data_IF_654809192938
#
_entry.id   IF_654809192938
#
_cell.length_a   1.000
_cell.length_b   1.000
_cell.length_c   1.000
_cell.angle_alpha   90.00
_cell.angle_beta   90.00
_cell.angle_gamma   90.00
#
_symmetry.space_group_name_H-M   'P 1'
#
loop_
_entity.id
_entity.type
_entity.pdbx_description
1 polymer ?
#
# COMPACT_ATOMS: atom_id res chain seq x y z
N UNK A 1 -7.79 2.53 32.76
CA UNK A 1 -8.79 2.90 31.84
C UNK A 1 -10.14 1.87 32.19
N UNK A 2 -11.09 2.00 32.69
CA UNK A 2 -12.20 1.57 33.43
C UNK A 2 -12.66 0.71 31.76
N UNK A 3 -12.48 -1.12 32.58
CA UNK A 3 -13.33 -1.81 31.57
C UNK A 3 -15.07 -1.22 31.72
N UNK A 4 -15.49 -0.13 31.03
CA UNK A 4 -16.58 0.21 30.57
C UNK A 4 -17.18 -1.37 30.48
N UNK A 5 -18.44 -2.27 31.08
CA UNK A 5 -19.22 -3.40 30.77
C UNK A 5 -19.69 -2.71 29.29
N UNK A 6 -18.66 -3.08 27.99
CA UNK A 6 -19.70 -2.92 26.84
C UNK A 6 -20.97 -3.89 26.53
N UNK A 7 -21.98 -3.61 26.35
CA UNK A 7 -23.25 -4.70 26.23
C UNK A 7 -22.80 -4.42 24.95
N UNK A 8 -22.57 -5.87 24.66
CA UNK A 8 -22.88 -6.57 23.19
C UNK A 8 -24.19 -7.27 22.86
N UNK A 9 -25.03 -6.73 21.69
CA UNK A 9 -26.19 -7.20 21.01
C UNK A 9 -26.83 -6.68 20.45
N UNK A 10 -27.40 -6.58 19.34
CA UNK A 10 -28.54 -5.97 18.25
C UNK A 10 -28.93 -4.59 18.65
N UNK A 11 -29.39 -4.50 19.83
CA UNK A 11 -29.91 -3.45 20.45
C UNK A 11 -28.97 -2.12 19.91
N UNK A 12 -27.78 -2.80 20.95
CA UNK A 12 -26.27 -1.59 21.11
C UNK A 12 -25.98 -1.50 19.71
N UNK A 13 -25.74 -2.72 18.63
CA UNK A 13 -25.51 -2.55 16.93
C UNK A 13 -26.23 -1.40 16.29
N UNK A 14 -27.87 -1.44 16.55
CA UNK A 14 -29.14 -0.52 16.19
C UNK A 14 -28.32 0.75 16.22
N UNK A 15 -28.11 1.18 17.58
CA UNK A 15 -27.56 2.14 18.52
C UNK A 15 -26.90 2.80 17.57
N UNK A 16 -25.58 2.12 17.35
CA UNK A 16 -24.23 2.65 16.79
C UNK A 16 -24.51 2.59 15.25
N UNK A 17 -25.14 1.84 14.70
CA UNK A 17 -25.57 2.15 13.21
C UNK A 17 -26.32 3.50 13.14
N UNK A 18 -27.37 3.45 13.98
CA UNK A 18 -27.86 5.26 13.87
C UNK A 18 -26.90 6.18 14.67
N UNK A 19 -26.23 6.27 14.73
CA UNK A 19 -25.00 7.11 15.60
C UNK A 19 -23.96 7.52 14.50
N UNK A 20 -23.82 6.53 13.66
CA UNK A 20 -23.06 6.50 12.21
C UNK A 20 -22.98 7.63 11.73
N UNK A 21 -21.73 9.01 11.62
CA UNK A 21 -21.82 9.53 10.99
C UNK A 21 -21.12 9.62 8.99
N UNK A 22 -20.58 8.54 9.30
CA UNK A 22 -20.36 7.66 7.98
C UNK A 22 -21.40 7.12 6.86
N UNK A 23 -22.40 7.20 8.09
CA UNK A 23 -23.72 6.00 7.22
C UNK A 23 -24.19 6.37 6.06
N UNK A 24 -24.12 7.48 5.96
CA UNK A 24 -24.77 8.13 4.39
C UNK A 24 -24.06 7.39 2.68
N UNK A 25 -21.90 7.16 3.31
CA UNK A 25 -21.02 7.20 2.51
C UNK A 25 -21.87 5.57 1.72
N UNK A 26 -22.38 4.88 2.30
CA UNK A 26 -23.17 3.34 2.16
C UNK A 26 -23.97 3.52 0.83
N UNK A 27 -24.23 4.74 0.24
CA UNK A 27 -25.15 4.92 -1.03
C UNK A 27 -24.25 5.11 -1.60
N UNK A 28 -22.87 5.76 -1.81
CA UNK A 28 -21.79 5.59 -2.58
C UNK A 28 -21.65 4.35 -3.19
N UNK A 29 -21.70 2.97 -2.79
CA UNK A 29 -21.10 2.08 -3.37
C UNK A 29 -22.91 0.83 -4.28
N UNK A 30 -22.17 0.25 -5.02
CA UNK A 30 -23.25 -0.52 -5.51
C UNK A 30 -23.32 -2.10 -4.99
N UNK A 31 -24.61 -1.85 -4.47
CA UNK A 31 -25.02 -3.67 -2.82
C UNK A 31 -26.03 -3.69 -3.59
N UNK A 32 -25.64 -5.22 -4.70
CA UNK A 32 -26.50 -5.51 -5.54
C UNK A 32 -27.37 -6.74 -4.54
N UNK A 33 -26.82 -7.24 -3.73
CA UNK A 33 -27.10 -8.42 -2.89
C UNK A 33 -27.38 -7.83 -1.33
N UNK A 34 -28.41 -7.84 -0.92
CA UNK A 34 -28.72 -6.85 0.90
C UNK A 34 -28.29 -7.87 2.01
N UNK A 35 -28.46 -9.51 1.09
CA UNK A 35 -28.01 -10.17 2.05
C UNK A 35 -26.69 -10.57 2.62
N UNK A 36 -25.85 -10.08 1.59
CA UNK A 36 -24.24 -10.41 1.47
C UNK A 36 -23.58 -9.55 2.79
N UNK A 37 -22.79 -10.16 3.69
CA UNK A 37 -22.01 -9.22 5.11
C UNK A 37 -20.60 -9.69 4.18
N UNK A 38 -20.28 -8.43 3.48
CA UNK A 38 -18.75 -8.26 2.73
C UNK A 38 -17.43 -7.84 3.90
N UNK A 39 -16.97 -8.34 4.55
CA UNK A 39 -16.03 -7.73 5.62
C UNK A 39 -14.52 -7.90 4.69
N UNK A 40 -14.54 -8.51 3.29
CA UNK A 40 -13.11 -8.76 2.26
C UNK A 40 -12.60 -7.32 1.83
N UNK A 41 -12.99 -6.28 2.31
CA UNK A 41 -12.74 -4.93 1.19
C UNK A 41 -11.05 -4.76 1.23
N UNK A 42 -10.42 -5.80 2.16
CA UNK A 42 -8.98 -5.29 2.15
C UNK A 42 -8.36 -6.07 0.77
N UNK A 43 -9.13 -7.29 0.57
CA UNK A 43 -8.56 -7.75 -0.64
C UNK A 43 -9.10 -7.32 -1.99
N UNK A 44 -10.28 -6.57 -2.12
CA UNK A 44 -11.24 -5.88 -3.23
C UNK A 44 -12.26 -5.38 -2.55
N UNK A 45 -11.66 -3.81 -3.09
CA UNK A 45 -12.95 -2.75 -2.47
C UNK A 45 -14.50 -2.92 -2.67
N UNK A 46 -15.26 -2.42 -2.37
CA UNK A 46 -16.68 -2.28 -3.43
C UNK A 46 -16.45 -1.63 -4.23
N UNK A 47 -17.50 -2.07 -5.20
CA UNK A 47 -17.91 -1.14 -6.66
C UNK A 47 -18.45 0.48 -6.09
N UNK A 48 -17.98 1.40 -6.35
CA UNK A 48 -19.04 3.08 -6.18
C UNK A 48 -19.57 3.11 -7.68
N UNK A 49 -20.16 3.74 -7.44
CA UNK A 49 -21.66 4.54 -8.61
C UNK A 49 -20.30 5.35 -9.33
N UNK A 50 -19.22 6.27 -8.34
CA UNK A 50 -18.04 7.37 -9.22
C UNK A 50 -16.97 6.43 -10.17
N UNK A 51 -16.81 4.84 -9.57
CA UNK A 51 -15.91 4.47 -10.27
C UNK A 51 -16.73 3.45 -11.82
N UNK A 52 -17.94 3.03 -11.72
CA UNK A 52 -18.65 2.47 -12.57
C UNK A 52 -18.95 3.49 -13.76
N UNK A 53 -19.35 5.19 -13.34
CA UNK A 53 -19.44 5.72 -14.60
C UNK A 53 -18.09 6.25 -14.94
N UNK A 54 -17.32 6.69 -14.06
CA UNK A 54 -15.82 7.00 -14.99
C UNK A 54 -15.46 5.82 -16.04
N UNK A 55 -15.67 4.77 -15.55
CA UNK A 55 -14.99 3.46 -16.30
C UNK A 55 -15.77 3.59 -17.81
N UNK A 56 -16.94 4.07 -17.72
CA UNK A 56 -18.13 3.90 -18.88
C UNK A 56 -17.95 5.11 -19.40
N UNK A 57 -17.65 6.31 -19.00
CA UNK A 57 -17.07 7.47 -19.96
C UNK A 57 -16.09 7.72 -20.42
N UNK A 58 -14.75 6.72 -19.67
CA UNK A 58 -13.68 6.46 -20.85
C UNK A 58 -13.71 5.80 -21.49
N UNK A 59 -14.66 4.35 -21.68
CA UNK A 59 -14.74 3.54 -22.91
C UNK A 59 -16.04 4.56 -24.00
N UNK A 60 -16.73 5.21 -23.63
CA UNK A 60 -17.84 5.42 -24.29
C UNK A 60 -17.22 6.76 -25.12
N UNK A 61 -16.60 7.55 -24.28
CA UNK A 61 -16.50 9.32 -24.57
C UNK A 61 -14.78 9.13 -24.97
N UNK A 62 -14.30 8.72 -24.08
CA UNK A 62 -12.94 9.02 -24.38
C UNK A 62 -12.23 8.06 -25.22
N UNK A 63 -12.27 6.78 -25.33
CA UNK A 63 -12.20 6.25 -26.18
C UNK A 63 -12.90 6.12 -27.32
N UNK A 64 -14.24 5.85 -27.46
CA UNK A 64 -15.00 5.28 -28.51
C UNK A 64 -15.30 6.92 -29.12
N UNK A 65 -15.01 7.97 -28.99
CA UNK A 65 -15.92 9.29 -29.54
C UNK A 65 -14.13 10.66 -29.41
N UNK A 66 -13.42 10.28 -28.62
CA UNK A 66 -11.81 10.96 -29.27
C UNK A 66 -11.12 10.03 -29.90
N UNK A 67 -10.83 8.90 -30.00
CA UNK A 67 -10.20 8.07 -30.14
C UNK A 67 -8.68 8.16 -29.73
N UNK A 68 -7.41 8.51 -30.94
CA UNK A 68 -6.05 9.00 -30.43
C UNK A 68 -6.11 10.81 -29.94
N UNK A 69 -7.38 11.55 -29.85
CA UNK A 69 -7.61 12.68 -29.67
C UNK A 69 -7.61 12.60 -27.87
N UNK A 70 -7.86 11.87 -27.58
CA UNK A 70 -7.92 11.35 -26.07
C UNK A 70 -6.81 11.37 -25.18
N UNK A 71 -5.66 11.23 -25.97
CA UNK A 71 -4.34 11.67 -25.67
C UNK A 71 -3.98 12.83 -25.38
N UNK A 72 -4.47 14.04 -25.92
CA UNK A 72 -3.84 15.37 -26.00
C UNK A 72 -5.50 16.13 -24.69
N UNK A 73 -6.46 15.26 -24.72
CA UNK A 73 -7.38 15.43 -23.81
C UNK A 73 -6.97 15.86 -22.46
N UNK A 74 -7.16 14.31 -22.16
CA UNK A 74 -7.24 14.03 -20.54
C UNK A 74 -6.13 12.76 -20.08
N UNK A 75 -5.55 11.58 -21.30
CA UNK A 75 -4.71 10.50 -21.18
C UNK A 75 -3.93 10.43 -20.70
N UNK A 76 -3.03 11.51 -21.14
CA UNK A 76 -1.26 11.83 -21.02
C UNK A 76 -1.25 12.36 -19.69
N UNK A 77 -2.05 13.21 -19.05
CA UNK A 77 -2.13 13.55 -17.71
C UNK A 77 -2.31 12.72 -16.56
N UNK A 78 -3.04 11.88 -16.98
CA UNK A 78 -4.24 11.05 -16.36
C UNK A 78 -3.57 10.28 -14.69
N UNK A 79 -2.33 9.57 -15.41
CA UNK A 79 -1.18 9.15 -14.32
C UNK A 79 -0.82 10.41 -13.34
N UNK A 80 -0.60 11.26 -13.26
CA UNK A 80 -0.24 12.32 -12.75
C UNK A 80 -1.09 13.22 -11.67
N UNK A 81 -2.11 13.53 -12.31
CA UNK A 81 -3.07 13.60 -12.26
C UNK A 81 -4.35 13.09 -11.21
N UNK A 82 -4.40 11.63 -11.13
CA UNK A 82 -4.57 10.56 -10.22
C UNK A 82 -3.58 10.72 -9.31
N UNK A 83 -2.10 10.93 -9.22
CA UNK A 83 -1.24 10.91 -8.24
C UNK A 83 -1.38 11.71 -7.27
N UNK A 84 -1.74 13.18 -7.93
CA UNK A 84 -1.82 14.18 -6.95
C UNK A 84 -2.94 14.28 -6.27
N UNK A 85 -4.36 13.50 -6.66
CA UNK A 85 -5.40 13.04 -5.54
C UNK A 85 -4.91 12.22 -4.44
N UNK A 86 -3.90 11.51 -4.93
CA UNK A 86 -3.24 10.22 -3.47
C UNK A 86 -2.66 10.58 -2.51
N UNK A 87 -1.59 11.53 -3.40
CA UNK A 87 -0.40 12.42 -2.47
C UNK A 87 -0.66 13.16 -1.11
N UNK A 88 -2.29 13.41 -0.80
CA UNK A 88 -2.28 13.89 0.34
C UNK A 88 -2.76 12.70 1.31
N UNK A 89 -3.35 12.04 0.94
CA UNK A 89 -3.79 10.67 1.45
C UNK A 89 -2.42 9.53 2.04
N UNK A 90 -1.37 10.26 1.49
CA UNK A 90 0.05 9.47 1.74
C UNK A 90 1.28 10.14 2.52
N UNK A 91 0.55 11.37 2.27
CA UNK A 91 1.23 12.52 3.30
C UNK A 91 2.50 13.18 2.11
N UNK A 92 2.31 12.57 1.18
CA UNK A 92 3.54 13.09 0.05
C UNK A 92 3.19 14.60 -0.54
N UNK A 93 4.17 15.02 -0.75
CA UNK A 93 3.81 16.41 -1.90
C UNK A 93 3.47 16.31 -3.06
N UNK A 94 3.37 17.37 -3.93
CA UNK A 94 2.99 17.44 -5.43
C UNK A 94 3.83 16.94 -6.26
N UNK A 95 3.92 16.26 -7.07
CA UNK A 95 4.73 15.44 -8.04
C UNK A 95 5.12 14.59 -7.91
N UNK A 96 5.12 13.74 -6.44
CA UNK A 96 5.86 12.39 -5.71
C UNK A 96 4.76 11.50 -5.97
N UNK A 97 3.76 11.14 -6.36
CA UNK A 97 3.04 10.09 -6.55
C UNK A 97 2.42 10.33 -8.12
N UNK A 98 2.16 8.96 -8.72
CA UNK A 98 1.50 8.52 -10.01
C UNK A 98 1.31 7.36 -9.95
N UNK A 99 0.19 7.44 -10.89
CA UNK A 99 -0.16 5.72 -10.71
C UNK A 99 0.03 5.26 -12.17
N UNK A 100 0.93 4.19 -12.03
CA UNK A 100 1.04 3.68 -13.53
C UNK A 100 1.41 2.11 -13.09
N UNK A 101 1.17 0.93 -14.18
CA UNK A 101 1.53 -0.65 -13.88
C UNK A 101 0.66 -0.88 -12.54
N UNK A 102 1.15 -2.43 -12.30
CA UNK A 102 0.95 -3.01 -11.15
C UNK A 102 1.88 -2.88 -10.46
N UNK A 103 1.49 -3.02 -8.89
CA UNK A 103 2.34 -3.27 -8.28
C UNK A 103 3.28 -4.07 -8.02
N UNK A 104 3.45 -4.64 -8.46
CA UNK A 104 4.82 -6.26 -8.73
C UNK A 104 5.66 -5.74 -9.86
N UNK A 105 5.10 -5.02 -10.46
CA UNK A 105 5.91 -4.09 -11.65
C UNK A 105 6.50 -2.83 -11.20
N UNK A 106 5.72 -1.78 -10.51
CA UNK A 106 6.34 -1.00 -9.59
C UNK A 106 7.33 -1.05 -8.43
N UNK A 107 7.26 -2.54 -7.69
CA UNK A 107 7.90 -2.82 -6.95
C UNK A 107 9.53 -3.10 -7.11
N UNK A 108 9.08 -3.99 -8.70
CA UNK A 108 10.27 -4.02 -9.55
C UNK A 108 11.38 -2.92 -9.80
N UNK A 109 10.54 -2.03 -10.04
CA UNK A 109 10.80 -0.92 -10.55
C UNK A 109 12.18 -0.20 -9.39
N UNK A 110 11.40 -0.33 -8.67
CA UNK A 110 11.92 0.65 -7.59
C UNK A 110 12.96 -0.15 -6.56
N UNK A 111 13.00 -1.27 -6.60
CA UNK A 111 13.99 -1.96 -6.28
C UNK A 111 15.11 -2.13 -7.01
N UNK A 112 14.96 -2.13 -8.23
CA UNK A 112 16.12 -1.99 -9.13
C UNK A 112 16.93 -0.66 -8.83
N UNK A 113 16.01 0.33 -8.83
CA UNK A 113 16.38 1.75 -8.83
C UNK A 113 17.05 2.36 -7.02
N UNK A 114 16.88 1.53 -6.27
CA UNK A 114 16.77 2.00 -5.25
C UNK A 114 18.83 0.59 -4.72
N UNK A 115 18.50 0.09 -5.62
CA UNK A 115 19.65 -1.02 -5.17
C UNK A 115 21.03 -0.56 -6.25
N UNK A 116 20.93 0.00 -7.54
CA UNK A 116 21.69 1.19 -8.01
C UNK A 116 21.83 2.61 -7.11
N UNK A 117 21.06 2.97 -6.41
CA UNK A 117 21.47 4.27 -5.64
C UNK A 117 22.12 3.47 -4.20
N UNK A 118 22.78 2.26 -3.73
CA UNK A 118 23.39 1.58 -2.97
C UNK A 118 24.70 0.53 -3.31
N UNK A 119 25.45 1.15 -4.53
CA UNK A 119 26.18 0.67 -5.04
C UNK A 119 27.26 -0.46 -4.00
N UNK A 120 27.69 -1.36 -4.07
CA UNK A 120 28.40 -1.52 -2.65
C UNK A 120 27.63 -2.66 -1.60
N UNK A 121 26.49 -2.27 -1.35
CA UNK A 121 25.76 -3.02 -0.24
C UNK A 121 25.06 -4.56 -0.70
N UNK A 122 24.73 -5.30 -0.32
CA UNK A 122 24.25 -6.41 -0.72
C UNK A 122 23.39 -6.99 -0.04
N UNK A 123 22.73 -6.18 0.95
CA UNK A 123 21.72 -7.21 1.80
C UNK A 123 20.04 -6.18 1.30
N UNK A 124 19.25 -7.29 1.29
CA UNK A 124 18.03 -6.67 1.27
C UNK A 124 17.12 -6.93 2.43
N UNK A 125 16.74 -6.85 2.79
CA UNK A 125 16.14 -6.96 4.52
C UNK A 125 14.36 -6.74 4.58
N UNK A 126 13.73 -7.92 4.74
CA UNK A 126 12.08 -8.21 4.93
C UNK A 126 11.54 -8.50 5.44
N UNK A 127 10.68 -8.89 6.02
CA UNK A 127 10.21 -10.05 7.04
C UNK A 127 9.57 -11.44 6.12
N UNK A 128 8.77 -12.17 6.68
CA UNK A 128 8.22 -13.74 6.66
C UNK A 128 6.67 -13.33 6.19
N UNK A 129 6.14 -12.21 7.06
CA UNK A 129 4.91 -11.91 6.61
C UNK A 129 4.55 -11.17 5.55
N UNK A 130 5.54 -10.59 5.06
CA UNK A 130 5.47 -9.80 3.63
C UNK A 130 4.83 -10.68 2.78
N UNK A 131 3.87 -9.70 2.01
CA UNK A 131 3.01 -10.05 0.77
C UNK A 131 3.68 -11.22 0.23
N UNK A 132 3.51 -12.47 -0.30
CA UNK A 132 4.27 -13.51 -0.97
C UNK A 132 4.90 -12.89 -2.38
N UNK A 133 3.65 -12.24 -3.14
CA UNK A 133 4.77 -11.95 -4.88
C UNK A 133 5.83 -10.52 -4.36
N UNK A 134 5.39 -9.69 -3.64
CA UNK A 134 6.58 -8.71 -2.91
C UNK A 134 8.52 -9.81 -2.96
N UNK A 135 8.23 -10.98 -2.17
CA UNK A 135 9.23 -11.81 -1.79
C UNK A 135 9.11 -12.24 -2.93
N UNK A 136 8.70 -12.83 -4.25
CA UNK A 136 9.09 -13.25 -5.60
C UNK A 136 9.63 -12.18 -6.47
N UNK A 137 9.16 -10.75 -6.48
CA UNK A 137 9.67 -9.85 -6.90
C UNK A 137 11.30 -9.54 -6.65
N UNK A 138 11.60 -9.78 -5.20
CA UNK A 138 12.70 -9.47 -4.49
C UNK A 138 13.88 -10.60 -5.07
N UNK A 139 13.35 -11.72 -4.69
CA UNK A 139 13.91 -12.98 -5.76
C UNK A 139 14.51 -13.19 -6.77
N UNK A 140 13.24 -12.28 -7.50
CA UNK A 140 13.16 -11.84 -9.36
C UNK A 140 14.30 -10.83 -9.19
N UNK A 141 14.94 -9.41 -8.99
CA UNK A 141 15.59 -8.65 -8.85
C UNK A 141 17.12 -9.21 -8.52
N UNK A 142 16.87 -10.11 -7.24
CA UNK A 142 18.01 -11.16 -7.02
C UNK A 142 18.97 -11.37 -8.20
N UNK A 143 18.52 -12.44 -8.38
CA UNK A 143 18.85 -13.42 -9.97
C UNK A 143 19.45 -12.54 -11.20
N UNK A 144 18.09 -11.32 -11.46
CA UNK A 144 18.75 -11.04 -12.53
C UNK A 144 20.37 -9.93 -12.36
N UNK A 145 20.43 -10.02 -11.12
CA UNK A 145 21.55 -9.15 -10.84
C UNK A 145 22.83 -10.18 -11.00
N UNK A 146 22.76 -11.10 -10.82
CA UNK A 146 23.74 -12.16 -10.98
C UNK A 146 24.14 -12.52 -9.42
N UNK A 147 23.09 -12.77 -8.78
CA UNK A 147 23.00 -13.70 -7.56
C UNK A 147 24.22 -12.22 -6.19
N UNK A 148 24.73 -11.25 -6.76
CA UNK A 148 25.12 -10.37 -6.11
C UNK A 148 24.79 -9.80 -4.28
N UNK A 149 23.12 -9.90 -4.54
CA UNK A 149 22.72 -9.49 -3.42
C UNK A 149 21.68 -10.49 -2.73
N UNK A 150 21.49 -10.67 -1.62
CA UNK A 150 20.90 -11.87 -0.57
C UNK A 150 19.75 -11.23 0.29
N UNK A 151 18.30 -11.64 0.34
CA UNK A 151 17.50 -11.85 1.19
C UNK A 151 17.59 -12.12 2.12
N UNK A 152 17.59 -11.45 3.38
CA UNK A 152 17.17 -11.74 4.63
C UNK A 152 15.78 -11.41 4.79
N UNK A 153 15.43 -12.36 5.29
CA UNK A 153 13.77 -12.49 5.91
C UNK A 153 13.70 -12.33 7.83
N UNK A 154 13.24 -11.38 8.16
CA UNK A 154 13.24 -10.91 9.79
C UNK A 154 11.98 -12.17 10.06
N UNK A 155 11.91 -13.18 11.12
CA UNK A 155 10.90 -13.97 11.10
C UNK A 155 9.67 -13.40 11.95
N UNK A 156 9.00 -14.29 11.87
CA UNK A 156 7.22 -14.05 12.92
C UNK A 156 7.27 -15.34 13.24
N UNK A 157 7.54 -15.12 15.12
CA UNK A 157 7.09 -16.33 15.96
C UNK A 157 6.08 -17.32 15.36
N UNK A 158 5.04 -16.44 15.70
CA UNK A 158 3.70 -16.62 15.71
C UNK A 158 3.01 -16.44 14.64
N UNK A 159 3.29 -15.98 13.73
CA UNK A 159 2.83 -15.90 12.28
C UNK A 159 1.54 -14.35 12.29
N UNK A 160 1.39 -13.53 13.55
CA UNK A 160 0.75 -12.32 13.48
C UNK A 160 1.82 -11.07 13.47
N UNK A 161 2.67 -11.70 14.68
CA UNK A 161 3.91 -10.02 15.07
C UNK A 161 4.88 -10.50 14.55
N UNK A 162 5.50 -9.26 13.44
CA UNK A 162 6.67 -9.66 13.15
C UNK A 162 7.93 -9.28 14.53
N UNK A 163 9.13 -9.47 14.17
CA UNK A 163 10.11 -10.00 15.50
C UNK A 163 10.96 -8.67 14.93
N UNK A 164 10.42 -7.37 15.43
CA UNK A 164 11.12 -5.89 15.12
C UNK A 164 12.64 -5.91 15.92
N UNK A 165 12.99 -7.30 16.87
CA UNK A 165 14.43 -6.71 17.49
C UNK A 165 15.00 -7.68 16.32
N UNK A 166 14.87 -9.00 15.75
CA UNK A 166 15.48 -9.40 14.77
C UNK A 166 15.55 -8.67 13.59
N UNK A 167 14.19 -7.86 13.13
CA UNK A 167 13.94 -6.87 12.17
C UNK A 167 15.79 -5.95 12.34
N UNK A 168 15.71 -5.28 13.03
CA UNK A 168 16.63 -4.18 13.62
C UNK A 168 17.76 -4.92 13.92
N UNK A 169 18.12 -5.96 13.93
CA UNK A 169 19.36 -6.77 14.03
C UNK A 169 19.87 -7.22 12.67
N UNK A 170 19.05 -7.46 12.21
CA UNK A 170 19.63 -7.69 10.75
C UNK A 170 20.22 -6.28 9.54
N UNK A 171 19.80 -4.95 10.37
CA UNK A 171 20.56 -3.94 9.63
C UNK A 171 21.99 -3.30 10.00
N UNK A 172 22.50 -3.44 9.24
CA UNK A 172 23.80 -2.80 8.99
C UNK A 172 24.43 -2.48 7.96
N UNK A 173 25.99 -1.94 7.62
CA UNK A 173 26.29 -1.15 6.79
C UNK A 173 26.74 -2.00 5.41
N UNK A 174 26.42 -3.17 5.16
CA UNK A 174 25.94 -3.69 4.25
C UNK A 174 24.55 -4.08 3.72
N UNK A 175 23.25 -3.43 4.19
CA UNK A 175 21.63 -3.42 4.23
C UNK A 175 21.74 -1.92 2.79
N UNK A 176 21.01 -2.80 1.84
CA UNK A 176 21.16 -1.92 0.64
C UNK A 176 19.56 -1.19 0.77
N UNK A 177 18.68 -2.13 1.06
CA UNK A 177 16.96 -1.24 1.15
C UNK A 177 16.03 -2.35 2.26
N UNK A 178 15.51 -1.81 2.64
CA UNK A 178 14.27 -2.35 3.90
C UNK A 178 13.06 -2.38 3.02
N UNK A 179 12.17 -3.27 2.42
CA UNK A 179 11.26 -3.70 1.88
C UNK A 179 10.22 -4.09 3.11
N UNK A 180 9.03 -3.58 3.01
CA UNK A 180 8.15 -4.06 4.07
C UNK A 180 6.28 -3.29 3.30
N UNK A 181 5.52 -4.79 4.11
CA UNK A 181 3.92 -4.36 3.64
C UNK A 181 3.69 -3.52 5.41
N UNK A 182 3.50 -2.11 4.84
CA UNK A 182 3.01 -1.38 5.92
C UNK A 182 1.86 -1.59 7.00
N UNK A 183 1.25 -2.58 6.38
CA UNK A 183 0.00 -3.23 7.20
C UNK A 183 0.20 -4.70 6.64
N UNK A 184 0.25 -5.85 7.36
CA UNK A 184 0.46 -7.03 7.25
C UNK A 184 -0.81 -8.01 6.12
N UNK A 185 -0.69 -8.53 5.42
CA UNK A 185 -2.27 -8.55 5.05
C UNK A 185 -2.84 -10.16 5.58
N UNK A 186 -2.24 -10.76 6.40
CA UNK A 186 -2.90 -12.15 7.16
C UNK A 186 -3.52 -11.49 8.38
N UNK A 187 -2.38 -10.42 9.31
CA UNK A 187 -2.62 -10.18 10.21
C UNK A 187 -3.02 -9.02 11.21
N UNK A 188 -3.01 -7.94 10.01
CA UNK A 188 -3.49 -6.71 10.20
C UNK A 188 -2.48 -5.77 11.08
N UNK A 189 -1.12 -6.74 11.67
CA UNK A 189 0.09 -6.24 12.03
C UNK A 189 0.52 -4.49 11.45
N UNK A 190 0.24 -3.34 11.97
CA UNK A 190 0.50 -2.19 11.56
C UNK A 190 2.11 -1.77 11.99
N UNK A 191 3.28 -1.67 11.18
CA UNK A 191 4.27 -1.09 11.37
C UNK A 191 4.68 -0.12 11.86
N UNK A 192 5.32 0.43 13.38
CA UNK A 192 5.62 1.89 12.99
C UNK A 192 6.56 2.15 11.99
N UNK A 193 6.12 3.08 10.88
CA UNK A 193 6.91 3.21 9.47
C UNK A 193 8.09 4.26 10.17
N UNK A 194 7.45 5.16 11.04
CA UNK A 194 8.20 6.40 11.01
C UNK A 194 9.87 5.82 11.80
N UNK A 195 9.73 4.98 12.93
CA UNK A 195 10.77 4.07 13.47
C UNK A 195 11.34 3.43 12.43
N UNK A 196 10.94 2.70 11.85
CA UNK A 196 11.28 1.01 11.16
C UNK A 196 12.27 1.90 9.78
N UNK A 197 11.81 3.37 9.35
CA UNK A 197 12.65 4.01 8.50
C UNK A 197 13.83 5.18 8.92
N UNK A 198 13.78 5.49 10.52
CA UNK A 198 14.69 6.15 10.89
C UNK A 198 16.09 4.97 11.17
N UNK A 199 15.67 3.70 11.87
CA UNK A 199 16.60 2.70 12.00
C UNK A 199 17.06 2.04 10.51
N UNK A 200 16.64 1.91 9.64
CA UNK A 200 16.96 1.83 8.35
C UNK A 200 17.95 2.99 7.90
N UNK A 201 17.72 4.21 8.18
CA UNK A 201 18.67 4.92 7.67
C UNK A 201 19.62 5.76 8.71
N UNK A 202 19.58 5.13 9.45
CA UNK A 202 20.93 4.95 10.26
C UNK A 202 21.78 3.92 10.03
N UNK A 203 21.63 2.59 9.59
CA UNK A 203 22.20 1.91 8.98
C UNK A 203 22.52 2.31 7.57
N UNK A 204 22.22 3.21 7.25
CA UNK A 204 22.31 4.00 5.71
C UNK A 204 21.48 3.16 4.49
N UNK A 205 20.58 2.34 4.77
CA UNK A 205 19.78 1.61 3.94
C UNK A 205 18.81 2.62 3.65
N UNK A 206 18.36 2.81 2.06
CA UNK A 206 17.16 3.29 1.53
C UNK A 206 16.11 2.13 2.14
N UNK A 207 14.63 3.23 2.24
CA UNK A 207 12.86 2.09 2.91
C UNK A 207 12.19 2.33 1.45
N UNK A 208 11.42 0.80 1.82
CA UNK A 208 10.45 1.28 0.39
C UNK A 208 9.34 -0.29 0.74
N UNK A 209 8.19 1.20 1.46
CA UNK A 209 7.29 0.81 1.97
C UNK A 209 5.66 0.32 0.43
N UNK A 210 5.34 -0.95 0.69
CA UNK A 210 3.98 -1.58 0.37
C UNK A 210 2.65 -0.77 1.32
N UNK A 211 2.07 0.04 0.46
CA UNK A 211 0.88 0.71 1.27
C UNK A 211 -0.10 -0.04 0.82
N UNK A 212 -0.19 -1.28 0.55
CA UNK A 212 -1.50 -1.52 -0.62
C UNK A 212 -2.53 -1.97 0.67
N UNK A 213 -2.32 -2.42 2.02
CA UNK A 213 -3.30 -2.80 3.30
C UNK A 213 -3.08 -1.44 3.72
N UNK A 214 -2.27 -0.09 3.80
CA UNK A 214 -2.79 1.25 4.40
C UNK A 214 -2.95 1.90 3.90
N UNK A 215 -3.00 2.28 2.50
CA UNK A 215 -3.48 3.42 2.23
C UNK A 215 -4.79 3.65 2.06
N UNK A 216 -5.79 4.53 2.27
CA UNK A 216 -7.16 4.99 2.67
C UNK A 216 -7.62 4.16 3.93
N UNK A 217 -6.77 3.70 4.52
CA UNK A 217 -7.16 2.38 5.71
C UNK A 217 -6.54 3.30 7.31
N UNK A 218 -5.14 3.51 7.27
CA UNK A 218 -4.52 4.31 8.38
C UNK A 218 -3.80 5.45 7.76
N UNK A 219 -3.46 6.20 8.89
CA UNK A 219 -2.78 7.80 8.70
C UNK A 219 -1.49 7.47 8.12
N UNK A 220 -1.04 7.87 7.13
CA UNK A 220 0.40 8.07 6.58
C UNK A 220 0.46 9.24 5.94
N UNK A 221 1.84 9.37 6.99
CA UNK A 221 3.24 10.82 6.35
C UNK A 221 4.20 10.82 5.84
N UNK A 222 4.20 10.30 4.79
CA UNK A 222 5.49 9.26 4.28
C UNK A 222 6.73 10.53 4.22
N UNK A 223 6.18 11.85 3.78
CA UNK A 223 7.33 13.11 3.63
C UNK A 223 8.03 13.32 5.13
N UNK A 224 6.79 13.43 5.79
CA UNK A 224 7.06 13.81 7.51
C UNK A 224 7.77 12.81 8.25
N UNK A 225 8.05 11.27 7.62
CA UNK A 225 8.56 10.36 8.10
C UNK A 225 9.95 9.77 7.60
N UNK A 226 10.26 10.95 6.62
CA UNK A 226 11.24 10.86 5.26
C UNK A 226 11.62 9.73 4.82
N UNK A 227 10.37 8.58 4.20
CA UNK A 227 10.16 7.49 3.41
C UNK A 227 10.97 7.89 1.73
N UNK A 228 11.49 6.73 1.96
CA UNK A 228 12.20 7.26 0.70
C UNK A 228 11.47 6.55 -0.43
N UNK A 229 10.48 5.45 -0.99
CA UNK A 229 9.84 5.09 -1.70
C UNK A 229 9.04 4.63 -1.26
N UNK A 230 7.75 4.14 -1.82
CA UNK A 230 6.40 3.38 -1.89
C UNK A 230 5.85 3.05 -3.23
N UNK A 231 5.17 2.17 -2.66
CA UNK A 231 4.13 1.52 -3.91
C UNK A 231 2.93 1.29 -3.28
N UNK A 232 1.69 1.21 -4.09
CA UNK A 232 0.41 0.57 -3.21
C UNK A 232 -0.55 0.13 -4.53
N UNK A 233 -1.52 -0.24 -4.37
CA UNK A 233 -2.76 -0.59 -5.04
C UNK A 233 -4.12 0.68 -4.79
N UNK A 234 -5.21 0.47 -5.66
CA UNK A 234 -5.93 1.64 -5.76
C UNK A 234 -7.61 0.57 -5.41
N UNK A 235 -7.20 -0.41 -5.76
CA UNK A 235 -8.64 -1.51 -5.81
C UNK A 235 -8.69 -1.88 -4.69
N UNK A 236 -8.08 -1.75 -3.38
CA UNK A 236 -8.57 -2.09 -1.96
C UNK A 236 -9.66 -1.04 -1.35
N UNK A 237 -8.38 -0.17 -0.44
CA UNK A 237 -9.50 0.78 0.72
C UNK A 237 -9.68 1.93 -0.53
N UNK A 238 -9.25 2.15 -1.74
CA UNK A 238 -9.34 3.56 -2.63
C UNK A 238 -10.42 3.40 -3.26
N UNK A 239 -11.21 1.91 -3.75
CA UNK A 239 -12.03 1.44 -4.59
C UNK A 239 -12.01 1.80 -6.03
N UNK A 240 -10.72 1.69 -6.35
CA UNK A 240 -10.28 2.02 -7.60
C UNK A 240 -10.16 1.36 -8.66
#
# INVERSE_FOLDING_TARGET
>A
MDSANFETGPATARQLDAEDELASFRDAFIINDSGLIYLDGNSLGRLTHRAINRLNAAAELEWGKHLVRGWNHDWYDAPLRTGEKIAPLVGAKPGQVIVCDSTSVNLFKLVMAALALRPGRGRIVSDDLNFPSDLYVLQGCIQLLGNRHHLHLAPSRDGIYSDLEALYEALDENTALVTLSHVTFKSGFLYDMEEVTRRAHEAGALVLWDLSHSVGAVPISLDRWGVDLAVGCTYKYLNG
#
